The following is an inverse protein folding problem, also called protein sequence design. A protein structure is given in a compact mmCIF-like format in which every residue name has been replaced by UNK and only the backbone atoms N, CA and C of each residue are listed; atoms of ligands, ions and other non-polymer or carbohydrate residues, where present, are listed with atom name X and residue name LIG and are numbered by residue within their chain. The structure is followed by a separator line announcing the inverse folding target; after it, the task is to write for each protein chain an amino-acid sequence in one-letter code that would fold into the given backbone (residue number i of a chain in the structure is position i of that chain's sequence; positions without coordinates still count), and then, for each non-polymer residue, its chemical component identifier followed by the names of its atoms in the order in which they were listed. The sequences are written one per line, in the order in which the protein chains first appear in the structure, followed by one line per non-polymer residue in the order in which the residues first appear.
data_IF_852489692271
#
_entry.id   IF_852489692271
#
_cell.length_a   1.000
_cell.length_b   1.000
_cell.length_c   1.000
_cell.angle_alpha   90.00
_cell.angle_beta   90.00
_cell.angle_gamma   90.00
#
_symmetry.space_group_name_H-M   'P 1'
#
loop_
_entity.id
_entity.type
_entity.pdbx_description
1 polymer ?
#
# COMPACT_ATOMS: atom_id res chain seq x y z
N UNK A 1 -12.79 13.88 1.06
CA UNK A 1 -12.58 14.93 -0.16
C UNK A 1 -11.49 15.97 0.57
N UNK A 2 -11.45 16.06 1.40
CA UNK A 2 -10.09 17.18 1.68
C UNK A 2 -8.39 16.64 0.93
N UNK A 3 -8.52 15.29 1.60
CA UNK A 3 -7.38 14.55 1.07
C UNK A 3 -7.00 14.87 -0.24
N UNK A 4 -8.26 14.30 -1.14
CA UNK A 4 -8.25 14.50 -2.67
C UNK A 4 -7.68 15.73 -3.22
N UNK A 5 -8.08 16.99 -2.75
CA UNK A 5 -7.87 17.88 -3.47
C UNK A 5 -6.31 18.87 -2.99
N UNK A 6 -5.53 17.96 -1.65
CA UNK A 6 -4.78 18.26 -1.57
C UNK A 6 -3.84 17.38 -2.06
N UNK A 7 -3.78 16.08 -2.52
CA UNK A 7 -3.13 14.69 -2.79
C UNK A 7 -3.04 16.04 -4.56
N UNK A 8 -4.40 16.67 -5.17
CA UNK A 8 -3.59 16.43 -6.69
C UNK A 8 -3.23 17.92 -6.86
N UNK A 9 -3.79 18.66 -5.26
CA UNK A 9 -2.95 20.45 -5.86
C UNK A 9 -1.34 19.74 -5.65
N UNK A 10 -0.86 19.18 -4.72
CA UNK A 10 0.53 19.07 -4.83
C UNK A 10 1.21 18.00 -6.04
N UNK A 11 0.47 17.26 -6.45
CA UNK A 11 0.79 16.13 -7.93
C UNK A 11 0.97 17.81 -8.70
N UNK A 12 0.31 18.67 -8.93
CA UNK A 12 -0.31 19.79 -9.89
C UNK A 12 1.08 20.31 -9.81
N UNK A 13 1.44 20.83 -8.33
CA UNK A 13 2.95 21.33 -8.12
C UNK A 13 3.69 21.16 -8.21
N UNK A 14 4.07 19.79 -7.94
CA UNK A 14 5.75 19.02 -8.26
C UNK A 14 5.75 18.76 -9.79
N UNK A 15 4.50 18.61 -10.87
CA UNK A 15 4.39 18.61 -12.43
C UNK A 15 5.07 19.62 -13.12
N UNK A 16 5.25 21.07 -12.28
CA UNK A 16 5.34 22.48 -12.36
C UNK A 16 7.18 22.55 -12.26
N UNK A 17 7.59 21.29 -11.97
CA UNK A 17 8.97 21.20 -11.23
C UNK A 17 10.09 20.84 -12.29
N UNK A 18 10.76 21.58 -12.65
CA UNK A 18 11.57 20.98 -14.40
C UNK A 18 12.75 20.26 -14.15
N UNK A 19 12.68 19.39 -13.23
CA UNK A 19 13.82 18.47 -12.96
C UNK A 19 13.49 16.92 -12.25
N UNK A 20 11.94 16.65 -12.88
CA UNK A 20 12.24 15.26 -12.10
C UNK A 20 12.76 13.46 -12.84
N UNK A 21 12.59 12.97 -12.26
CA UNK A 21 12.97 11.67 -12.76
C UNK A 21 12.00 11.22 -13.43
N UNK A 22 12.33 10.50 -14.76
CA UNK A 22 10.98 9.50 -15.18
C UNK A 22 10.00 8.88 -15.10
N UNK A 23 10.27 7.88 -13.86
CA UNK A 23 9.51 6.96 -13.58
C UNK A 23 8.44 7.85 -12.59
N UNK A 24 9.37 9.17 -11.60
CA UNK A 24 8.10 9.46 -10.72
C UNK A 24 7.53 10.96 -11.69
N UNK A 25 7.99 11.38 -12.81
CA UNK A 25 7.04 12.23 -13.74
C UNK A 25 6.11 11.10 -14.57
N UNK A 26 6.35 9.82 -15.09
CA UNK A 26 5.40 9.16 -15.61
C UNK A 26 4.33 8.76 -14.41
N UNK A 27 4.29 8.60 -13.36
CA UNK A 27 3.31 8.36 -12.08
C UNK A 27 2.56 9.84 -12.04
N UNK A 28 3.40 11.01 -11.40
CA UNK A 28 2.52 12.16 -11.67
C UNK A 28 1.90 12.62 -12.46
N UNK A 29 1.99 12.51 -14.13
CA UNK A 29 1.54 12.60 -15.01
C UNK A 29 0.19 12.01 -15.36
N UNK A 30 -0.05 10.53 -14.89
CA UNK A 30 -1.09 10.39 -14.99
C UNK A 30 -2.71 10.72 -13.73
N UNK A 31 -3.77 11.03 -13.96
CA UNK A 31 -4.55 12.16 -12.87
C UNK A 31 -4.81 11.19 -11.85
N UNK A 32 -5.11 11.49 -10.52
CA UNK A 32 -5.73 11.03 -9.32
C UNK A 32 -7.03 10.24 -9.59
N UNK A 33 -7.35 9.43 -9.40
CA UNK A 33 -8.99 9.04 -9.05
C UNK A 33 -9.97 9.79 -8.50
N UNK A 34 -10.92 10.13 -9.07
CA UNK A 34 -11.81 11.12 -8.51
C UNK A 34 -12.72 9.99 -7.61
N UNK A 35 -13.20 11.14 -6.20
CA UNK A 35 -14.08 10.69 -5.23
C UNK A 35 -15.11 10.04 -6.09
N UNK A 36 -15.60 10.63 -6.95
CA UNK A 36 -16.72 10.66 -7.16
C UNK A 36 -17.40 9.06 -7.91
N UNK A 37 -16.00 8.59 -8.48
CA UNK A 37 -15.90 7.52 -9.55
C UNK A 37 -16.36 5.89 -8.61
N UNK A 38 -17.32 5.43 -9.46
CA UNK A 38 -17.65 3.93 -8.52
C UNK A 38 -16.53 3.26 -8.50
N UNK A 39 -16.66 2.37 -7.85
CA UNK A 39 -15.33 1.77 -7.06
C UNK A 39 -15.08 0.44 -7.86
N UNK A 40 -16.00 -0.38 -8.72
CA UNK A 40 -16.14 -1.47 -9.22
C UNK A 40 -15.31 -0.87 -11.15
N UNK A 41 -15.20 0.67 -11.58
CA UNK A 41 -14.44 1.18 -12.64
C UNK A 41 -12.84 1.67 -11.91
N UNK A 42 -12.64 1.33 -10.57
CA UNK A 42 -11.50 1.53 -10.16
C UNK A 42 -11.02 0.48 -10.16
N UNK A 43 -8.83 0.34 -10.52
CA UNK A 43 -8.37 -0.36 -10.31
C UNK A 43 -7.62 -0.07 -9.16
N UNK A 44 -7.45 -0.41 -7.97
CA UNK A 44 -6.57 -0.57 -6.58
C UNK A 44 -5.40 -1.48 -6.65
N UNK A 45 -4.24 -0.86 -6.38
CA UNK A 45 -3.12 -1.60 -6.12
C UNK A 45 -3.12 -1.64 -4.76
N UNK A 46 -3.37 -3.33 -3.81
CA UNK A 46 -2.86 -3.78 -2.70
C UNK A 46 -1.59 -3.59 -2.16
N UNK A 47 -1.07 -3.06 -1.54
CA UNK A 47 0.58 -2.84 -1.09
C UNK A 47 0.96 -3.25 0.38
N UNK A 48 1.88 -3.72 0.39
CA UNK A 48 2.40 -4.18 2.13
C UNK A 48 4.17 -4.24 1.52
N UNK A 49 4.91 -3.83 2.98
CA UNK A 49 6.15 -3.68 3.12
C UNK A 49 6.13 -4.31 4.28
N UNK A 50 7.77 -5.63 4.46
CA UNK A 50 8.11 -5.49 5.26
C UNK A 50 9.29 -4.80 5.45
N UNK A 51 9.71 -4.18 6.49
CA UNK A 51 10.84 -3.41 7.03
C UNK A 51 11.56 -3.57 8.39
N UNK A 52 12.99 -3.12 8.47
CA UNK A 52 13.59 -3.96 9.43
C UNK A 52 12.76 -3.09 10.88
N UNK A 53 11.67 -2.14 10.86
CA UNK A 53 11.42 -1.61 12.03
C UNK A 53 10.22 -0.74 11.63
N UNK A 54 9.65 0.00 12.95
CA UNK A 54 8.54 0.36 12.55
C UNK A 54 8.69 2.16 12.71
N UNK A 55 9.78 2.46 12.49
CA UNK A 55 9.96 4.44 12.21
C UNK A 55 10.84 3.98 11.01
N UNK A 56 10.01 4.55 10.12
CA UNK A 56 10.43 4.94 8.50
C UNK A 56 11.77 6.16 8.44
N UNK A 57 12.35 6.92 9.70
CA UNK A 57 12.90 7.39 9.26
C UNK A 57 14.52 7.31 9.78
N UNK A 58 14.30 5.89 10.43
CA UNK A 58 15.87 4.82 11.08
C UNK A 58 15.57 3.60 9.81
N UNK A 59 14.47 2.83 9.78
CA UNK A 59 14.41 1.78 8.91
C UNK A 59 14.22 1.81 7.96
N UNK A 60 14.76 0.52 7.32
CA UNK A 60 14.28 0.66 5.84
C UNK A 60 13.43 -0.76 5.00
N UNK A 61 12.98 -0.18 4.08
CA UNK A 61 12.54 -1.59 3.18
C UNK A 61 12.64 -2.58 2.68
N UNK A 62 12.67 -3.60 3.19
CA UNK A 62 13.66 -4.99 3.13
C UNK A 62 12.29 -5.95 1.80
N UNK A 63 11.21 -5.47 1.67
CA UNK A 63 10.30 -6.24 0.73
C UNK A 63 8.87 -5.52 0.44
N UNK A 64 8.62 -5.26 -0.93
CA UNK A 64 7.48 -5.06 -1.18
C UNK A 64 6.43 -6.22 -2.15
N UNK A 65 5.40 -6.08 -1.73
CA UNK A 65 4.46 -6.80 -1.92
C UNK A 65 3.25 -6.10 -2.39
N UNK A 66 2.80 -6.75 -3.59
CA UNK A 66 1.74 -5.73 -4.26
C UNK A 66 0.88 -6.47 -5.08
N UNK A 67 -0.05 -6.72 -5.14
CA UNK A 67 -1.49 -6.97 -6.28
C UNK A 67 -2.44 -6.21 -6.36
N UNK A 68 -3.14 -6.36 -7.63
CA UNK A 68 -4.21 -5.50 -8.35
C UNK A 68 -5.15 -6.24 -7.78
N UNK A 69 -6.60 -5.38 -7.37
CA UNK A 69 -7.84 -5.54 -7.56
C UNK A 69 -8.50 -5.22 -8.74
N UNK A 70 -9.11 -5.69 -9.49
CA UNK A 70 -10.43 -4.84 -10.82
C UNK A 70 -11.63 -5.69 -10.54
N UNK A 71 -12.51 -4.73 -11.39
CA UNK A 71 -13.71 -5.60 -11.40
C UNK A 71 -14.30 -6.29 -9.93
N UNK A 72 -13.76 -5.79 -8.81
CA UNK A 72 -14.48 -6.53 -7.11
C UNK A 72 -13.34 -8.27 -7.93
N UNK A 73 -12.13 -8.24 -8.55
CA UNK A 73 -11.42 -9.62 -8.48
C UNK A 73 -10.12 -9.32 -7.97
N UNK A 74 -9.79 -9.95 -7.20
CA UNK A 74 -7.98 -10.05 -7.09
C UNK A 74 -7.20 -10.64 -8.27
N UNK A 75 -6.54 -9.74 -9.20
CA UNK A 75 -6.05 -10.55 -10.20
C UNK A 75 -4.43 -11.24 -9.83
N UNK A 76 -4.38 -12.14 -9.55
CA UNK A 76 -3.18 -13.32 -9.12
C UNK A 76 -2.58 -13.02 -10.21
N UNK A 77 -2.38 -12.89 -11.51
CA UNK A 77 -1.37 -12.84 -12.28
C UNK A 77 -0.69 -11.29 -12.20
N UNK A 78 -0.93 -10.65 -11.17
CA UNK A 78 -0.33 -9.34 -11.04
C UNK A 78 0.61 -9.25 -9.84
N UNK A 79 0.17 -10.28 -8.54
CA UNK A 79 0.77 -10.18 -7.63
C UNK A 79 2.12 -10.31 -7.61
N UNK A 80 2.88 -9.68 -6.93
CA UNK A 80 4.12 -9.86 -6.85
C UNK A 80 4.88 -9.58 -5.32
N UNK A 81 6.36 -10.05 -5.22
CA UNK A 81 7.07 -9.93 -4.02
C UNK A 81 8.87 -9.63 -4.84
N UNK A 82 9.23 -7.88 -4.40
CA UNK A 82 10.52 -7.64 -4.32
C UNK A 82 11.21 -7.60 -3.40
N UNK A 83 12.41 -7.84 -3.48
CA UNK A 83 13.42 -7.83 -2.37
C UNK A 83 13.65 -6.85 -2.93
N UNK A 84 14.44 -6.22 -1.93
CA UNK A 84 15.22 -5.09 -1.84
C UNK A 84 16.65 -5.37 -0.71
N UNK A 85 17.80 -5.02 -1.46
CA UNK A 85 19.12 -5.19 -0.69
C UNK A 85 18.82 -3.86 0.11
N UNK A 86 18.88 -3.53 1.63
CA UNK A 86 18.94 -2.93 2.58
C UNK A 86 20.45 -2.36 3.03
N UNK A 87 21.81 -2.71 1.90
CA UNK A 87 22.36 -2.64 2.41
C UNK A 87 23.68 -2.64 3.74
N UNK A 88 22.85 -3.30 4.49
CA UNK A 88 22.96 -3.79 6.07
C UNK A 88 22.63 -5.08 6.77
N UNK A 89 23.18 -6.05 7.22
CA UNK A 89 23.47 -7.24 7.85
C UNK A 89 21.28 -7.17 8.92
N UNK A 90 20.59 -8.09 8.41
CA UNK A 90 19.43 -8.03 9.52
C UNK A 90 20.22 -8.27 11.09
N UNK A 91 19.11 -8.04 11.62
CA UNK A 91 19.01 -8.16 13.21
C UNK A 91 18.17 -9.91 12.96
N UNK A 92 18.79 -10.71 14.03
CA UNK A 92 17.91 -11.86 14.01
C UNK A 92 16.62 -11.99 14.46
N UNK A 93 16.04 -11.34 14.92
CA UNK A 93 14.74 -10.79 15.02
C UNK A 93 13.79 -10.32 13.68
N UNK A 94 14.67 -9.75 12.96
CA UNK A 94 13.87 -9.21 11.55
C UNK A 94 14.47 -10.89 10.77
N UNK A 95 15.43 -11.56 10.86
CA UNK A 95 15.18 -12.96 10.32
C UNK A 95 13.98 -14.22 10.94
N UNK A 96 13.99 -13.32 11.90
CA UNK A 96 12.76 -14.92 12.75
C UNK A 96 11.67 -14.07 12.04
N UNK A 97 11.33 -12.71 12.21
CA UNK A 97 9.41 -12.30 11.63
C UNK A 97 9.41 -12.50 10.34
N UNK A 98 10.39 -12.13 9.14
CA UNK A 98 10.12 -11.95 8.24
C UNK A 98 10.47 -13.18 7.04
N UNK A 99 11.30 -14.19 7.64
CA UNK A 99 11.59 -15.26 7.18
C UNK A 99 12.64 -14.83 5.73
N UNK A 100 13.25 -13.66 5.97
CA UNK A 100 14.10 -13.39 4.85
C UNK A 100 15.89 -13.46 5.27
N UNK A 101 16.52 -14.45 4.78
CA UNK A 101 17.91 -14.22 4.48
C UNK A 101 18.55 -12.87 4.35
N UNK A 102 20.24 -12.80 5.08
CA UNK A 102 20.65 -11.97 4.28
C UNK A 102 21.22 -12.23 3.10
N UNK A 103 21.20 -13.45 2.50
CA UNK A 103 21.57 -13.77 0.78
C UNK A 103 20.47 -13.59 0.61
N UNK A 104 19.22 -14.32 0.43
CA UNK A 104 18.41 -13.61 -0.49
C UNK A 104 18.07 -11.93 -0.67
N UNK A 105 18.26 -11.15 0.47
CA UNK A 105 18.40 -9.54 0.22
C UNK A 105 19.71 -9.34 -0.26
N UNK A 106 20.66 -10.04 -0.39
CA UNK A 106 22.15 -9.51 -1.17
C UNK A 106 21.60 -9.41 -2.39
N UNK A 107 20.77 -10.27 -3.22
CA UNK A 107 20.60 -10.96 -4.81
C UNK A 107 18.84 -9.72 -4.21
N UNK A 108 18.75 -8.73 -3.59
CA UNK A 108 17.43 -8.04 -4.11
C UNK A 108 17.37 -6.42 -5.01
N UNK A 109 16.86 -5.98 -5.60
CA UNK A 109 16.95 -4.67 -5.94
C UNK A 109 17.48 -3.68 -5.36
N UNK A 110 17.98 -2.81 -5.73
CA UNK A 110 18.34 -1.03 -5.30
C UNK A 110 16.63 -0.67 -5.10
N UNK A 111 17.41 0.34 -3.39
CA UNK A 111 15.77 0.74 -3.01
C UNK A 111 14.65 1.35 -4.45
N UNK A 112 16.13 2.26 -5.02
CA UNK A 112 15.53 3.04 -6.36
C UNK A 112 14.92 2.33 -7.42
N UNK A 113 15.40 1.08 -7.85
CA UNK A 113 14.69 0.59 -9.09
C UNK A 113 13.52 -0.23 -8.32
N UNK A 114 13.35 -0.30 -6.92
CA UNK A 114 11.87 -0.98 -6.35
C UNK A 114 11.26 -0.09 -6.76
N UNK A 115 11.43 1.16 -5.93
CA UNK A 115 10.37 2.31 -6.08
C UNK A 115 10.18 2.81 -7.32
N UNK A 116 10.97 2.84 -8.23
CA UNK A 116 10.41 3.06 -9.80
C UNK A 116 9.77 2.26 -10.58
N UNK A 117 9.92 0.90 -10.05
CA UNK A 117 8.63 -0.26 -10.35
C UNK A 117 7.60 -0.24 -9.72
N UNK A 118 7.51 0.01 -8.47
CA UNK A 118 6.43 0.31 -7.59
C UNK A 118 6.10 1.74 -8.45
N UNK A 119 5.75 2.78 -8.36
CA UNK A 119 5.74 4.35 -8.75
C UNK A 119 4.82 4.00 -10.06
N UNK A 120 5.59 3.01 -10.99
CA UNK A 120 4.90 2.48 -12.30
C UNK A 120 3.21 1.87 -12.11
N UNK A 121 3.40 0.91 -11.11
CA UNK A 121 2.12 -0.13 -10.76
C UNK A 121 1.13 0.84 -9.83
N UNK A 122 1.62 2.02 -9.10
CA UNK A 122 0.57 3.39 -8.24
C UNK A 122 -0.04 4.08 -9.87
N UNK A 123 0.05 4.34 -10.57
CA UNK A 123 -0.26 5.14 -11.88
C UNK A 123 -1.42 4.83 -12.25
N UNK A 124 -2.33 6.07 -11.80
CA UNK A 124 -3.44 5.62 -12.24
C UNK A 124 -4.82 5.09 -11.34
N UNK A 125 -4.07 4.45 -10.00
CA UNK A 125 -4.77 3.50 -9.18
C UNK A 125 -4.77 4.63 -7.67
N UNK A 126 -5.61 3.63 -7.09
CA UNK A 126 -6.03 3.85 -5.97
C UNK A 126 -5.57 2.75 -5.22
N UNK A 127 -4.42 3.32 -4.24
CA UNK A 127 -3.45 2.36 -2.73
C UNK A 127 -4.45 2.29 -1.87
N UNK A 128 -4.71 0.38 -1.52
CA UNK A 128 -5.23 -0.21 -0.30
C UNK A 128 -4.07 -0.99 0.60
N UNK A 129 -4.28 -0.57 1.63
CA UNK A 129 -2.72 -1.22 2.53
C UNK A 129 -3.75 -1.27 3.88
N UNK A 130 -3.23 -1.81 4.78
CA UNK A 130 -3.70 -2.05 6.17
C UNK A 130 -2.86 -1.31 7.53
N UNK A 131 -3.22 -0.62 8.12
CA UNK A 131 -2.39 0.22 9.13
C UNK A 131 -1.48 1.06 8.03
N UNK A 132 -2.03 2.05 7.36
CA UNK A 132 -1.25 3.06 6.27
C UNK A 132 -0.13 3.92 6.63
N UNK A 133 -0.17 4.04 8.15
CA UNK A 133 0.99 5.19 8.75
C UNK A 133 2.16 3.92 8.44
N UNK A 134 2.28 3.03 8.22
CA UNK A 134 3.63 1.93 8.06
C UNK A 134 4.15 2.50 5.71
N UNK A 135 2.63 2.01 4.92
CA UNK A 135 3.24 2.19 3.75
C UNK A 135 3.66 3.69 3.65
N UNK A 136 2.51 4.44 4.08
CA UNK A 136 2.79 6.57 3.66
C UNK A 136 4.22 6.62 4.46
N UNK A 137 4.47 6.27 5.55
CA UNK A 137 5.79 6.47 6.19
C UNK A 137 7.16 6.46 5.46
N UNK A 138 7.01 4.96 5.15
CA UNK A 138 8.51 4.51 3.92
C UNK A 138 8.11 4.87 3.09
N UNK A 139 7.24 5.06 1.97
CA UNK A 139 7.07 5.77 0.51
C UNK A 139 7.26 6.86 0.45
N UNK A 140 6.88 7.54 1.72
CA UNK A 140 7.48 9.17 2.19
C UNK A 140 8.55 9.19 1.94
N UNK A 141 9.59 8.27 2.86
CA UNK A 141 11.12 8.59 3.45
C UNK A 141 11.65 8.16 1.77
N UNK A 142 11.36 7.41 1.40
CA UNK A 142 12.19 6.49 0.29
C UNK A 142 11.91 7.97 -0.87
N UNK A 143 10.49 8.59 -1.87
CA UNK A 143 10.81 9.45 -2.10
C UNK A 143 11.10 10.41 -1.61
N UNK A 144 11.27 11.22 -0.44
CA UNK A 144 12.26 12.04 -0.40
C UNK A 144 13.71 11.93 -0.46
N UNK A 145 14.06 10.43 0.02
CA UNK A 145 15.23 10.34 0.11
C UNK A 145 16.02 9.91 -1.85
N UNK A 146 15.23 9.98 -2.50
CA UNK A 146 15.46 9.60 -3.66
C UNK A 146 14.82 11.09 -4.92
N UNK A 147 14.08 11.08 -4.77
CA UNK A 147 13.45 12.60 -5.48
C UNK A 147 13.32 13.88 -4.58
N UNK A 148 13.73 13.80 -3.56
CA UNK A 148 13.33 15.11 -2.89
C UNK A 148 11.96 15.68 -2.26
N UNK A 149 11.50 14.73 -2.45
CA UNK A 149 10.25 15.04 -2.42
C UNK A 149 9.12 14.78 -1.38
N UNK A 150 8.70 15.40 -0.38
CA UNK A 150 8.16 15.60 1.38
C UNK A 150 6.56 14.44 1.27
N UNK A 151 5.85 14.53 0.51
CA UNK A 151 5.18 13.69 0.44
C UNK A 151 4.33 13.10 -0.99
N UNK A 152 4.63 12.30 -1.28
CA UNK A 152 4.18 12.18 -2.54
C UNK A 152 2.47 11.41 -2.71
N UNK A 153 2.27 12.39 -3.48
CA UNK A 153 0.61 12.34 -3.91
C UNK A 153 -0.32 11.21 -4.44
N UNK A 154 -1.00 10.58 -3.37
CA UNK A 154 -1.65 9.53 -3.51
C UNK A 154 -2.87 9.55 -3.25
N UNK A 155 -3.73 8.82 -3.11
CA UNK A 155 -5.30 8.56 -2.68
C UNK A 155 -4.98 7.03 -1.92
N UNK A 156 -5.15 6.62 -0.55
CA UNK A 156 -4.86 5.47 0.04
C UNK A 156 -5.78 5.44 0.63
N UNK A 157 -6.42 4.10 0.78
CA UNK A 157 -7.43 3.40 1.70
C UNK A 157 -6.92 2.68 2.79
N UNK A 158 -7.17 2.48 4.04
CA UNK A 158 -6.70 1.99 5.28
C UNK A 158 -7.92 1.01 5.40
N UNK A 159 -8.21 -0.45 4.99
CA UNK A 159 -8.97 -1.31 5.54
C UNK A 159 -9.18 -1.00 7.07
N UNK A 160 -8.05 -0.78 8.09
CA UNK A 160 -8.23 -0.67 9.32
C UNK A 160 -9.21 -0.17 9.42
N UNK A 161 -8.62 1.23 8.85
CA UNK A 161 -9.76 2.71 9.37
C UNK A 161 -11.34 2.28 8.38
N UNK A 162 -11.38 1.53 7.05
CA UNK A 162 -12.50 1.21 7.00
C UNK A 162 -13.78 0.09 8.18
N UNK A 163 -12.61 -0.35 8.70
CA UNK A 163 -13.19 -1.61 9.68
C UNK A 163 -13.68 -0.69 11.08
N UNK A 164 -12.82 0.80 11.37
CA UNK A 164 -13.27 1.34 12.85
C UNK A 164 -14.15 1.87 12.26
N UNK A 165 -14.93 2.38 11.14
CA UNK A 165 -16.16 3.58 10.48
C UNK A 165 -17.48 2.90 11.01
N UNK A 166 -17.04 1.00 10.94
CA UNK A 166 -18.50 0.25 11.11
C UNK A 166 -18.50 0.44 12.54
N UNK A 167 -17.43 0.22 13.69
CA UNK A 167 -17.61 0.16 14.77
C UNK A 167 -18.25 1.14 15.90
N UNK A 168 -19.51 0.76 16.35
CA UNK A 168 -20.16 1.44 17.43
C UNK A 168 -19.56 1.98 18.50
N UNK A 169 -18.70 0.84 18.85
CA UNK A 169 -17.82 1.03 20.63
C UNK A 169 -16.01 0.09 20.30
N UNK A 170 -15.41 1.06 20.94
CA UNK A 170 -13.98 0.45 21.19
C UNK A 170 -13.55 -0.51 20.85
N UNK A 171 -13.37 -1.54 20.26
CA UNK A 171 -12.64 -2.97 19.93
C UNK A 171 -10.89 -2.38 20.50
N UNK A 172 -10.63 -3.50 20.90
CA UNK A 172 -8.97 -3.61 21.57
C UNK A 172 -8.50 -3.29 20.59
N UNK A 173 -7.14 -3.29 20.38
CA UNK A 173 -6.46 -2.64 19.47
C UNK A 173 -6.02 -3.57 18.54
N UNK A 174 -5.58 -5.31 19.50
CA UNK A 174 -5.73 -6.44 18.83
C UNK A 174 -6.51 -6.79 17.75
N UNK A 175 -7.97 -6.67 18.30
CA UNK A 175 -9.03 -7.36 17.15
C UNK A 175 -8.77 -6.40 15.80
N UNK A 176 -8.10 -5.42 15.34
CA UNK A 176 -7.69 -4.87 14.20
C UNK A 176 -6.58 -5.01 13.71
N UNK A 177 -6.23 -6.12 13.77
CA UNK A 177 -4.65 -6.70 13.36
C UNK A 177 -5.17 -7.88 11.98
N UNK A 178 -4.93 -7.24 10.62
CA UNK A 178 -5.05 -7.78 9.78
C UNK A 178 -5.85 -9.28 9.66
N UNK A 179 -4.91 -10.49 10.35
CA UNK A 179 -5.57 -11.29 10.62
C UNK A 179 -6.51 -11.44 11.29
N UNK A 180 -7.06 -10.91 12.44
CA UNK A 180 -8.07 -10.94 13.42
C UNK A 180 -9.46 -10.29 12.75
N UNK A 181 -9.27 -9.67 11.79
CA UNK A 181 -10.21 -8.87 11.24
C UNK A 181 -10.83 -10.03 10.15
N UNK A 182 -9.51 -10.48 9.48
CA UNK A 182 -9.81 -11.97 8.33
C UNK A 182 -11.05 -12.71 9.14
N UNK A 183 -10.12 -13.02 10.23
CA UNK A 183 -11.26 -14.26 10.80
C UNK A 183 -12.80 -13.71 11.24
N UNK A 184 -12.84 -12.58 11.59
CA UNK A 184 -14.20 -12.08 11.49
C UNK A 184 -14.97 -11.83 10.46
N UNK A 185 -14.49 -12.00 9.29
CA UNK A 185 -15.06 -12.27 7.63
C UNK A 185 -15.11 -13.62 7.24
N UNK A 186 -14.54 -14.15 8.12
CA UNK A 186 -14.62 -15.97 7.97
C UNK A 186 -13.23 -16.03 6.43
N UNK A 187 -12.40 -15.39 6.36
CA UNK A 187 -11.74 -15.16 5.15
C UNK A 187 -10.44 -16.18 5.95
N UNK A 188 -9.84 -17.28 4.68
CA UNK A 188 -9.08 -18.35 4.97
C UNK A 188 -7.80 -17.81 5.80
N UNK A 189 -6.94 -18.40 6.94
CA UNK A 189 -5.79 -17.93 7.36
C UNK A 189 -4.57 -18.29 6.81
N UNK A 190 -3.80 -17.39 6.44
CA UNK A 190 -2.32 -17.88 5.26
C UNK A 190 -1.35 -16.85 6.44
N UNK A 191 -0.05 -17.87 5.65
CA UNK A 191 1.10 -17.59 6.57
C UNK A 191 1.60 -15.88 6.74
N UNK A 192 1.43 -15.11 7.98
CA UNK A 192 1.75 -13.81 8.16
C UNK A 192 3.14 -13.13 7.79
N UNK A 193 3.31 -12.28 7.22
CA UNK A 193 4.95 -11.63 7.29
C UNK A 193 5.75 -12.13 6.00
N UNK A 194 4.80 -12.40 5.24
CA UNK A 194 5.26 -12.15 3.31
C UNK A 194 4.59 -10.99 2.88
N UNK A 195 5.49 -9.89 2.42
CA UNK A 195 4.97 -9.05 1.73
C UNK A 195 3.74 -8.85 0.39
N UNK A 196 3.74 -9.69 -0.28
CA UNK A 196 3.04 -10.05 -1.13
C UNK A 196 1.72 -11.30 -0.71
N UNK A 197 2.23 -12.37 0.40
CA UNK A 197 0.62 -12.80 0.82
C UNK A 197 0.29 -11.80 1.89
N UNK A 198 0.61 -10.57 2.40
CA UNK A 198 -0.13 -10.24 3.47
C UNK A 198 -0.71 -8.75 2.31
N UNK A 199 -0.01 -8.52 1.37
CA UNK A 199 -0.99 -7.64 -0.27
C UNK A 199 -2.38 -8.40 -0.33
N UNK A 200 -1.99 -9.80 -0.50
CA UNK A 200 -3.27 -10.82 -0.77
C UNK A 200 -4.45 -11.00 0.20
N UNK A 201 -3.70 -10.87 1.40
CA UNK A 201 -4.59 -11.17 2.70
C UNK A 201 -5.46 -9.62 2.88
N UNK A 202 -4.54 -8.29 2.14
CA UNK A 202 -5.65 -6.98 2.22
C UNK A 202 -6.72 -6.78 1.50
N UNK A 203 -5.53 -7.30 -0.04
CA UNK A 203 -6.74 -6.91 -0.86
C UNK A 203 -8.16 -7.83 -0.64
N UNK A 204 -8.40 -9.02 -0.36
CA UNK A 204 -9.36 -9.87 0.17
C UNK A 204 -10.18 -9.39 0.91
N UNK A 205 -9.77 -8.85 2.25
CA UNK A 205 -10.05 -8.24 3.64
C UNK A 205 -11.15 -7.17 3.20
N UNK A 206 -9.97 -6.44 1.80
CA UNK A 206 -10.81 -4.99 1.04
C UNK A 206 -12.04 -5.36 0.48
N UNK A 207 -12.36 -6.68 -0.42
CA UNK A 207 -13.37 -7.12 -0.62
C UNK A 207 -14.49 -7.63 -0.04
N UNK A 208 -14.22 -7.87 1.19
CA UNK A 208 -15.06 -8.18 1.84
C UNK A 208 -15.63 -7.53 2.61
N UNK A 209 -15.10 -6.21 3.15
CA UNK A 209 -15.59 -5.12 3.75
C UNK A 209 -16.28 -4.48 2.85
N UNK A 210 -16.17 -4.52 1.67
CA UNK A 210 -17.21 -3.56 0.76
C UNK A 210 -17.80 -4.76 0.28
N UNK A 211 -18.31 -5.64 0.05
CA UNK A 211 -19.67 -6.55 0.06
C UNK A 211 -20.36 -6.60 1.19
N UNK A 212 -19.90 -6.30 2.47
CA UNK A 212 -20.57 -5.86 3.49
C UNK A 212 -21.12 -5.09 3.50
N UNK A 213 -20.84 -4.55 2.75
CA UNK A 213 -21.46 -2.49 2.76
C UNK A 213 -22.56 -2.82 2.01
N UNK A 214 -22.96 -3.86 1.12
CA UNK A 214 -24.24 -4.12 0.67
C UNK A 214 -24.19 -2.82 -0.87
N UNK A 215 -24.63 -3.53 -1.66
CA UNK A 215 -25.14 -2.65 -3.13
C UNK A 215 -23.78 -2.05 -3.47
N UNK A 216 -22.60 -2.91 -3.81
CA UNK A 216 -21.21 -2.80 -3.97
C UNK A 216 -21.04 -2.31 -5.65
N UNK A 217 -21.98 -2.47 -6.50
CA UNK A 217 -21.83 -1.45 -7.50
C UNK A 217 -22.30 -0.19 -7.62
N UNK A 218 -23.21 0.15 -6.55
CA UNK A 218 -23.20 1.98 -6.44
C UNK A 218 -22.43 2.41 -5.46
N UNK A 219 -21.47 1.99 -4.36
CA UNK A 219 -19.93 2.70 -4.02
C UNK A 219 -19.12 3.52 -4.70
N UNK A 220 -19.23 4.86 -3.94
CA UNK A 220 -18.21 5.58 -4.64
C UNK A 220 -17.09 5.63 -3.84
N UNK A 221 -15.91 5.87 -4.21
CA UNK A 221 -14.84 6.12 -3.37
C UNK A 221 -14.53 7.10 -2.44
N UNK A 222 -15.50 7.94 -2.45
CA UNK A 222 -15.82 8.86 -1.00
C UNK A 222 -16.15 8.52 -0.13
N UNK A 223 -17.07 7.01 -0.25
CA UNK A 223 -17.52 6.40 0.84
C UNK A 223 -16.91 5.31 1.39
N UNK A 224 -15.61 5.55 1.22
CA UNK A 224 -14.20 4.38 1.54
C UNK A 224 -12.97 5.50 2.39
N UNK A 225 -13.33 6.82 1.87
CA UNK A 225 -12.05 7.93 2.18
C UNK A 225 -12.21 8.39 3.74
#
# INVERSE_FOLDING_TARGET
MIDYFFANYSRKKLLNSTHLPKPLYHYLSQPLVEAKNLIKDIEFLVLDFETTGLDASKEKIISIGYTVIKNFHVLSGTSRHILINPKQELTEQNVAIHQLTDEELKCGLPLSKAIDKLLSQMANRVIVVHFDKIEKGFLNQACHKLYQINTLPLIMLDTLKIERRKMQQYTQPDGLRLFNLREKYNLPRYKAHNAMQDAISTAELFLAQVDYMGNKEAIKLRQLT
#
